data_IF_030700037593
#
_entry.id   IF_030700037593
#
_cell.length_a   1.000
_cell.length_b   1.000
_cell.length_c   1.000
_cell.angle_alpha   90.00
_cell.angle_beta   90.00
_cell.angle_gamma   90.00
#
_symmetry.space_group_name_H-M   'P 1'
#
loop_
_entity.id
_entity.type
_entity.pdbx_description
1 polymer ?
#
# COMPACT_ATOMS: atom_id res chain seq x y z
N UNK A 1 7.72 0.77 -18.10
CA UNK A 1 6.30 1.50 -17.80
C UNK A 1 5.43 0.22 -18.10
N UNK A 2 5.09 -0.53 -17.05
CA UNK A 2 4.73 -1.75 -17.21
C UNK A 2 3.29 -1.93 -16.83
N UNK A 3 2.88 -1.18 -15.26
CA UNK A 3 1.42 -1.85 -14.26
C UNK A 3 0.61 -0.34 -14.72
N UNK A 4 0.70 1.07 -15.19
CA UNK A 4 -0.34 1.47 -15.27
C UNK A 4 -1.37 1.52 -16.36
N UNK A 5 -1.00 1.32 -17.52
CA UNK A 5 -2.63 1.12 -18.20
C UNK A 5 -3.04 0.34 -17.71
N UNK A 6 -2.53 -0.94 -17.24
CA UNK A 6 -3.65 -2.25 -16.43
C UNK A 6 -4.19 -1.60 -15.44
N UNK A 7 -3.90 -0.51 -14.35
CA UNK A 7 -4.14 -0.22 -13.50
C UNK A 7 -5.15 1.24 -14.18
N UNK A 8 -5.23 1.65 -14.54
CA UNK A 8 -6.24 2.87 -15.50
C UNK A 8 -7.22 1.76 -16.13
N UNK A 9 -7.09 0.59 -16.66
CA UNK A 9 -8.29 0.23 -17.26
C UNK A 9 -8.85 -1.04 -16.34
N UNK A 10 -8.28 -1.26 -15.45
CA UNK A 10 -8.96 -2.57 -14.53
C UNK A 10 -9.12 -2.29 -13.02
N UNK A 11 -8.45 -1.14 -12.49
CA UNK A 11 -8.08 -1.01 -11.17
C UNK A 11 -7.23 -1.62 -10.55
N UNK A 12 -6.67 -0.86 -9.18
CA UNK A 12 -5.53 -1.22 -8.28
C UNK A 12 -6.36 -2.74 -8.36
N UNK A 13 -6.03 -4.33 -7.44
CA UNK A 13 -6.01 -5.56 -7.45
C UNK A 13 -4.70 -5.91 -6.64
N UNK A 14 -5.53 -6.84 -6.03
CA UNK A 14 -4.91 -7.40 -5.01
C UNK A 14 -4.38 -8.83 -5.58
N UNK A 15 -3.06 -9.16 -4.93
CA UNK A 15 -2.33 -10.21 -5.24
C UNK A 15 -2.72 -11.61 -5.32
N UNK A 16 -3.20 -12.28 -6.31
CA UNK A 16 -3.96 -13.63 -6.19
C UNK A 16 -3.22 -14.40 -5.50
N UNK A 17 -4.35 -15.58 -4.95
CA UNK A 17 -3.64 -16.43 -3.92
C UNK A 17 -2.37 -17.61 -4.21
N UNK A 18 -2.46 -17.34 -5.36
CA UNK A 18 -1.10 -18.53 -5.82
C UNK A 18 0.21 -17.94 -5.79
N UNK A 19 0.44 -16.44 -6.34
CA UNK A 19 1.10 -15.29 -5.52
C UNK A 19 2.52 -15.78 -4.71
N UNK A 20 3.83 -15.61 -4.38
CA UNK A 20 4.30 -16.08 -3.25
C UNK A 20 3.74 -15.24 -2.43
N UNK A 21 4.34 -15.29 -1.15
CA UNK A 21 3.99 -14.01 0.21
C UNK A 21 5.29 -12.99 0.60
N UNK A 22 6.20 -13.48 -0.32
CA UNK A 22 7.28 -12.72 0.02
C UNK A 22 6.87 -10.92 -0.87
N UNK A 23 7.40 -10.09 0.26
CA UNK A 23 7.39 -8.83 0.00
C UNK A 23 5.89 -8.11 0.30
N UNK A 24 5.06 -9.04 0.86
CA UNK A 24 4.07 -8.62 1.33
C UNK A 24 3.69 -8.47 3.41
N UNK A 25 4.45 -7.01 3.78
CA UNK A 25 4.79 -7.01 5.04
C UNK A 25 3.38 -7.30 5.87
N UNK A 26 2.42 -6.63 5.62
CA UNK A 26 1.19 -6.73 6.05
C UNK A 26 -0.12 -7.66 5.68
N UNK A 27 0.95 -8.81 5.00
CA UNK A 27 -0.23 -9.36 3.78
C UNK A 27 -0.57 -8.80 2.42
N UNK A 28 -1.65 -10.00 1.67
CA UNK A 28 -2.28 -9.38 0.38
C UNK A 28 -2.96 -8.62 0.60
N UNK A 29 -2.84 -7.21 0.00
CA UNK A 29 -3.63 -6.39 -0.15
C UNK A 29 -2.98 -4.94 -0.92
N UNK A 30 -3.92 -3.98 -1.07
CA UNK A 30 -3.38 -2.86 -1.78
C UNK A 30 -2.78 -1.91 -0.56
N UNK A 31 -1.52 -1.54 -1.05
CA UNK A 31 -0.47 -0.59 -0.21
C UNK A 31 -0.68 0.57 -0.80
N UNK A 32 -0.90 1.74 0.43
CA UNK A 32 -0.68 3.20 0.08
C UNK A 32 0.02 3.80 1.07
N UNK A 33 0.03 4.96 0.56
CA UNK A 33 1.10 5.92 1.89
C UNK A 33 0.80 7.33 1.84
N UNK A 34 0.69 7.71 3.02
CA UNK A 34 0.52 9.17 3.17
C UNK A 34 1.46 10.32 3.02
N UNK A 35 2.84 9.73 2.59
CA UNK A 35 4.22 10.26 2.27
C UNK A 35 4.39 10.22 0.94
N UNK A 36 4.71 11.77 0.35
CA UNK A 36 4.65 11.05 -1.03
C UNK A 36 6.24 10.25 -1.69
N UNK A 37 7.20 10.39 -0.72
CA UNK A 37 8.62 9.75 -0.87
C UNK A 37 8.72 8.38 -0.77
N UNK A 38 7.76 7.79 0.12
CA UNK A 38 7.46 6.23 0.60
C UNK A 38 6.68 5.58 -0.65
N UNK A 39 5.96 6.01 -1.58
CA UNK A 39 5.21 5.47 -2.59
C UNK A 39 6.51 5.84 -3.74
N UNK A 40 6.88 6.85 -3.56
CA UNK A 40 8.18 7.56 -4.83
C UNK A 40 9.09 6.47 -5.16
N UNK A 41 9.10 5.61 -3.80
CA UNK A 41 10.52 5.00 -4.11
C UNK A 41 9.72 3.52 -5.11
N UNK A 42 8.57 3.31 -5.12
CA UNK A 42 8.41 1.84 -6.01
C UNK A 42 8.07 2.34 -7.09
N UNK A 43 8.28 3.60 -7.68
CA UNK A 43 8.54 3.73 -8.92
C UNK A 43 9.45 3.32 -10.43
N UNK A 44 10.70 3.13 -8.99
CA UNK A 44 12.30 2.64 -9.26
C UNK A 44 12.91 3.56 -10.61
N UNK A 45 12.71 4.76 -10.47
CA UNK A 45 13.04 5.86 -11.61
C UNK A 45 14.82 5.69 -11.42
N UNK A 46 15.25 5.69 -12.54
CA UNK A 46 16.92 5.70 -12.61
C UNK A 46 17.09 7.40 -13.06
N UNK A 47 18.64 7.31 -13.02
CA UNK A 47 19.13 8.38 -14.11
C UNK A 47 18.96 8.34 -15.49
N UNK A 48 19.02 7.31 -16.19
CA UNK A 48 18.76 6.91 -17.61
C UNK A 48 17.17 6.78 -17.47
N UNK A 49 16.34 6.66 -16.23
CA UNK A 49 14.63 6.57 -16.50
C UNK A 49 14.21 7.70 -15.09
N UNK A 50 13.71 8.92 -15.64
CA UNK A 50 14.05 9.88 -14.70
C UNK A 50 12.44 10.23 -14.16
N UNK A 51 11.66 9.47 -15.48
CA UNK A 51 9.78 10.12 -15.02
C UNK A 51 9.11 8.80 -14.24
N UNK A 52 8.66 9.35 -13.62
CA UNK A 52 7.66 8.09 -12.64
C UNK A 52 6.17 8.79 -12.33
N UNK A 53 5.12 7.51 -12.60
CA UNK A 53 3.67 8.07 -12.40
C UNK A 53 3.44 7.77 -11.02
N UNK A 54 2.73 8.37 -10.32
CA UNK A 54 2.15 7.96 -9.03
C UNK A 54 0.57 8.35 -8.97
N UNK A 55 0.16 7.66 -7.96
CA UNK A 55 -1.40 7.88 -8.16
C UNK A 55 -2.07 8.36 -6.45
N UNK A 56 -3.00 9.53 -6.98
CA UNK A 56 -3.35 9.92 -5.49
C UNK A 56 -4.86 8.51 -5.90
N UNK A 57 -5.42 8.35 -4.85
CA UNK A 57 -6.51 7.41 -4.21
C UNK A 57 -7.45 7.82 -2.91
N UNK A 58 -8.32 8.18 -3.36
CA UNK A 58 -9.38 8.12 -2.07
C UNK A 58 -9.45 6.68 -1.31
N UNK A 59 -9.41 6.47 -0.19
CA UNK A 59 -9.22 5.28 0.21
C UNK A 59 -9.98 4.86 1.49
N UNK A 60 -11.20 4.65 1.43
CA UNK A 60 -11.93 4.49 2.73
C UNK A 60 -11.81 3.19 3.56
N UNK A 61 -10.73 3.85 4.27
CA UNK A 61 -9.91 3.03 5.44
C UNK A 61 -10.96 2.36 6.36
N UNK A 62 -11.93 2.99 6.73
CA UNK A 62 -13.26 2.92 8.02
C UNK A 62 -11.70 2.75 9.53
N UNK A 63 -12.38 1.87 10.82
CA UNK A 63 -10.99 1.65 11.73
C UNK A 63 -10.00 0.82 11.37
N UNK A 64 -9.15 1.55 11.28
CA UNK A 64 -7.69 1.05 11.09
C UNK A 64 -7.29 -0.05 12.47
N UNK A 65 -6.74 -1.54 11.79
CA UNK A 65 -5.61 -2.21 13.23
C UNK A 65 -4.26 -1.46 12.78
N UNK A 66 -3.64 -1.16 14.13
CA UNK A 66 -2.32 -0.79 13.96
C UNK A 66 -0.99 -1.36 14.33
N UNK A 67 -0.64 -1.73 13.53
CA UNK A 67 0.56 -2.92 13.55
C UNK A 67 1.95 -1.99 13.58
N UNK A 68 2.94 -2.10 14.70
CA UNK A 68 4.22 -1.45 14.96
C UNK A 68 5.43 -2.55 14.41
N UNK A 69 4.83 -3.57 14.02
CA UNK A 69 5.99 -4.58 13.06
C UNK A 69 5.45 -5.49 12.11
N UNK A 70 5.98 -5.97 11.05
CA UNK A 70 5.67 -6.60 10.17
C UNK A 70 4.98 -7.59 10.58
N UNK A 71 3.51 -7.96 10.42
CA UNK A 71 2.74 -9.48 10.10
C UNK A 71 1.85 -9.87 9.18
N UNK A 72 1.89 -10.53 8.60
CA UNK A 72 1.25 -11.73 7.41
C UNK A 72 -0.33 -11.66 8.36
N UNK A 73 -0.76 -10.70 7.67
CA UNK A 73 -2.64 -10.68 8.07
C UNK A 73 -3.27 -11.09 6.95
N UNK A 74 -4.28 -11.93 7.03
CA UNK A 74 -4.82 -12.09 6.00
C UNK A 74 -6.24 -11.22 6.55
N UNK A 75 -6.89 -11.12 5.44
CA UNK A 75 -8.75 -9.86 5.34
C UNK A 75 -9.39 -11.04 6.20
N UNK A 76 -9.05 -12.05 6.51
CA UNK A 76 -10.11 -12.95 7.73
C UNK A 76 -9.68 -12.90 8.82
N UNK A 77 -8.57 -12.83 9.28
CA UNK A 77 -7.86 -12.34 10.50
C UNK A 77 -7.38 -11.37 11.21
N UNK A 78 -8.30 -9.76 10.23
CA UNK A 78 -8.23 -8.69 10.59
C UNK A 78 -9.18 -8.74 12.12
N UNK A 79 -9.05 -8.01 12.93
CA UNK A 79 -9.65 -8.09 14.65
C UNK A 79 -11.04 -7.92 14.18
N UNK A 80 -12.26 -8.22 14.83
CA UNK A 80 -13.37 -7.46 14.81
C UNK A 80 -13.51 -5.84 14.85
N UNK A 81 -14.65 -5.66 13.83
CA UNK A 81 -14.74 -4.06 13.60
C UNK A 81 -13.65 -3.28 12.86
N UNK A 82 -12.67 -3.94 12.73
CA UNK A 82 -11.52 -3.29 11.60
C UNK A 82 -11.62 -3.63 10.58
N UNK A 83 -11.27 -2.71 9.23
CA UNK A 83 -11.56 -3.03 7.53
C UNK A 83 -9.93 -2.36 7.10
N UNK A 84 -8.83 -2.35 7.37
CA UNK A 84 -7.75 -2.16 7.41
C UNK A 84 -6.68 -2.17 8.05
N UNK A 85 -5.37 -2.18 7.90
CA UNK A 85 -4.53 -2.34 8.24
C UNK A 85 -3.27 -0.86 8.53
N UNK A 86 -3.15 -0.17 9.61
CA UNK A 86 -2.13 0.51 9.47
C UNK A 86 -0.79 -0.20 9.99
N UNK A 87 0.50 0.09 9.26
CA UNK A 87 1.77 -0.10 9.88
C UNK A 87 2.37 1.34 10.31
N UNK A 88 2.39 1.47 11.77
CA UNK A 88 2.68 2.33 12.25
C UNK A 88 4.32 3.04 12.17
N UNK A 89 4.55 3.51 11.57
CA UNK A 89 5.94 4.47 10.82
C UNK A 89 6.44 5.35 12.49
N UNK A 90 7.44 5.84 12.34
CA UNK A 90 7.77 6.81 13.60
C UNK A 90 7.49 8.23 12.78
N UNK A 91 8.01 8.63 11.93
CA UNK A 91 6.93 9.70 11.40
C UNK A 91 6.36 9.76 10.54
N UNK A 92 5.29 10.83 10.87
CA UNK A 92 3.90 10.80 9.76
C UNK A 92 3.48 12.34 10.08
N UNK A 93 2.73 13.15 8.88
CA UNK A 93 2.06 14.05 8.55
C UNK A 93 2.11 14.11 9.96
N UNK A 94 1.77 16.03 10.23
CA UNK A 94 0.78 16.24 11.20
C UNK A 94 -0.90 15.90 10.84
N UNK A 95 -1.41 15.19 11.83
CA UNK A 95 -2.91 15.00 11.54
C UNK A 95 -3.60 16.14 11.54
N UNK A 96 -3.51 17.19 11.55
CA UNK A 96 -4.25 18.64 11.38
C UNK A 96 -4.13 19.23 10.28
N UNK A 97 -2.94 18.95 9.81
CA UNK A 97 -2.21 19.80 8.26
C UNK A 97 -1.64 20.86 8.95
#
# INVERSE_FOLDING_TARGET
>A
TTNFAGILSQGLRIAPPEAPMTGYMFGKGLYFADMVSKSANYCFTTRESTEGLLLLCEVALGKMYECYQATSLSADKLPQDKQSTKGCGQTIPDPKG
#
